data_IF_033546923279
#
_entry.id   IF_033546923279
#
_cell.length_a   1.000
_cell.length_b   1.000
_cell.length_c   1.000
_cell.angle_alpha   90.00
_cell.angle_beta   90.00
_cell.angle_gamma   90.00
#
_symmetry.space_group_name_H-M   'P 1'
#
loop_
_entity.id
_entity.type
_entity.pdbx_description
1 polymer ?
#
# COMPACT_ATOMS: atom_id res chain seq x y z
N UNK A 1 -22.55 39.57 -28.50
CA UNK A 1 -21.28 38.02 -28.29
C UNK A 1 -20.06 38.52 -27.24
N UNK A 2 -19.86 39.27 -26.73
CA UNK A 2 -18.19 39.61 -26.70
C UNK A 2 -18.74 39.36 -24.78
N UNK A 3 -19.78 39.23 -24.65
CA UNK A 3 -20.04 38.43 -22.84
C UNK A 3 -19.84 37.19 -22.40
N UNK A 4 -19.84 36.11 -23.72
CA UNK A 4 -20.26 34.83 -23.88
C UNK A 4 -18.59 34.75 -23.57
N UNK A 5 -17.76 34.88 -24.60
CA UNK A 5 -16.28 34.68 -24.66
C UNK A 5 -15.66 34.93 -23.70
N UNK A 6 -15.93 36.64 -22.99
CA UNK A 6 -14.96 36.43 -21.62
C UNK A 6 -15.64 35.40 -20.54
N UNK A 7 -17.01 35.20 -20.83
CA UNK A 7 -17.30 33.91 -19.50
C UNK A 7 -16.21 33.10 -19.73
N UNK A 8 -16.03 32.52 -21.12
CA UNK A 8 -15.01 31.32 -21.28
C UNK A 8 -13.82 31.40 -21.21
N UNK A 9 -13.15 32.35 -21.55
CA UNK A 9 -11.97 33.00 -20.53
C UNK A 9 -11.49 33.25 -19.72
N UNK A 10 -12.73 33.39 -18.59
CA UNK A 10 -12.86 33.60 -17.37
C UNK A 10 -13.08 32.05 -16.31
N UNK A 11 -13.66 31.05 -17.23
CA UNK A 11 -13.59 30.11 -16.62
C UNK A 11 -12.60 28.93 -17.00
N UNK A 12 -11.64 29.08 -18.14
CA UNK A 12 -10.45 29.08 -18.41
C UNK A 12 -9.16 29.13 -17.68
N UNK A 13 -9.71 30.25 -16.89
CA UNK A 13 -8.25 31.31 -16.22
C UNK A 13 -8.55 30.90 -14.91
N UNK A 14 -9.84 30.29 -14.63
CA UNK A 14 -9.99 29.49 -13.33
C UNK A 14 -9.69 28.04 -13.15
N UNK A 15 -9.89 27.20 -14.41
CA UNK A 15 -9.48 25.78 -14.22
C UNK A 15 -8.00 25.92 -14.38
N UNK A 16 -7.33 26.48 -14.83
CA UNK A 16 -5.53 26.98 -14.82
C UNK A 16 -5.61 27.24 -13.48
N UNK A 17 -5.72 27.97 -12.93
CA UNK A 17 -5.26 28.57 -11.41
C UNK A 17 -6.14 27.41 -10.21
N UNK A 18 -6.82 26.69 -10.50
CA UNK A 18 -7.47 25.36 -10.00
C UNK A 18 -6.32 24.05 -9.85
N UNK A 19 -5.92 24.01 -11.38
CA UNK A 19 -4.88 22.96 -11.72
C UNK A 19 -3.27 22.79 -10.84
N UNK A 20 -2.58 24.72 -11.33
CA UNK A 20 -1.57 25.31 -10.24
C UNK A 20 -1.69 25.13 -8.70
N UNK A 21 -2.70 25.30 -8.17
CA UNK A 21 -3.04 25.47 -6.97
C UNK A 21 -3.45 23.86 -6.23
N UNK A 22 -3.55 22.78 -7.60
CA UNK A 22 -3.18 21.50 -7.07
C UNK A 22 -2.38 21.19 -6.85
N UNK A 23 -0.99 21.44 -8.12
CA UNK A 23 0.12 20.76 -7.77
C UNK A 23 0.94 21.42 -6.82
N UNK A 24 0.26 23.07 -6.33
CA UNK A 24 1.75 23.23 -5.66
C UNK A 24 1.26 22.47 -3.90
N UNK A 25 0.11 22.08 -3.85
CA UNK A 25 -0.74 21.34 -2.53
C UNK A 25 0.34 19.71 -2.30
N UNK A 26 0.13 19.32 -3.92
CA UNK A 26 0.88 18.07 -4.19
C UNK A 26 2.94 18.63 -3.43
N UNK A 27 3.00 19.30 -4.43
CA UNK A 27 4.51 19.84 -4.13
C UNK A 27 4.70 19.97 -2.82
N UNK A 28 3.92 20.62 -2.20
CA UNK A 28 4.17 20.97 -0.99
C UNK A 28 3.80 20.02 0.19
N UNK A 29 2.98 19.02 -0.14
CA UNK A 29 2.99 17.03 0.46
C UNK A 29 4.46 16.86 0.36
N UNK A 30 4.61 16.46 -0.79
CA UNK A 30 5.64 15.66 -0.95
C UNK A 30 7.27 16.21 -0.12
N UNK A 31 7.38 17.61 -0.24
CA UNK A 31 8.10 18.44 0.32
C UNK A 31 8.09 18.71 1.84
N UNK A 32 7.01 18.47 2.63
CA UNK A 32 6.63 18.76 3.99
C UNK A 32 7.17 17.25 5.00
N UNK A 33 6.79 15.92 3.59
CA UNK A 33 6.68 14.61 4.27
C UNK A 33 8.25 14.05 3.81
N UNK A 34 9.01 14.76 3.05
CA UNK A 34 10.64 14.16 2.51
C UNK A 34 10.04 13.05 1.21
N UNK A 35 8.78 13.16 0.88
CA UNK A 35 8.12 11.78 0.08
C UNK A 35 9.23 11.24 -1.04
N UNK A 36 10.03 12.29 -1.53
CA UNK A 36 10.97 12.27 -2.67
C UNK A 36 12.32 11.39 -1.92
N UNK A 37 12.52 12.06 -1.01
CA UNK A 37 13.80 10.99 -0.45
C UNK A 37 13.74 9.84 -0.12
N UNK A 38 12.83 9.55 0.86
CA UNK A 38 12.43 8.68 1.43
C UNK A 38 12.21 7.41 0.32
N UNK A 39 11.40 7.53 -0.67
CA UNK A 39 10.97 6.49 -1.85
C UNK A 39 12.11 6.31 -2.12
N UNK A 40 13.19 7.28 -2.71
CA UNK A 40 14.52 7.24 -3.36
C UNK A 40 15.25 6.71 -2.40
N UNK A 41 15.45 6.62 -1.66
CA UNK A 41 16.26 5.54 -0.46
C UNK A 41 15.85 4.17 -0.07
N UNK A 42 13.98 4.17 -0.26
CA UNK A 42 13.75 2.54 -0.41
C UNK A 42 13.94 2.27 -1.81
N UNK A 43 13.86 2.56 -2.54
CA UNK A 43 14.44 2.79 -4.01
C UNK A 43 15.68 1.66 -4.02
N UNK A 44 16.44 2.51 -3.81
CA UNK A 44 18.30 1.97 -3.67
C UNK A 44 18.45 1.28 -2.76
N UNK A 45 17.08 0.93 -1.68
CA UNK A 45 18.21 -0.54 -0.97
C UNK A 45 17.68 -1.54 -1.84
N UNK A 46 16.44 -2.18 -2.63
CA UNK A 46 16.34 -2.99 -3.14
C UNK A 46 16.79 -3.25 -4.39
N UNK A 47 17.36 -2.01 -5.05
CA UNK A 47 18.20 -1.55 -6.44
C UNK A 47 19.71 -2.60 -5.62
N UNK A 48 19.74 -2.09 -4.12
CA UNK A 48 21.46 -2.82 -4.06
C UNK A 48 21.69 -3.98 -3.94
N UNK A 49 20.41 -4.47 -2.92
CA UNK A 49 20.05 -6.15 -2.38
C UNK A 49 19.98 -6.86 -3.73
N UNK A 50 19.13 -6.24 -4.87
CA UNK A 50 18.73 -7.46 -6.15
C UNK A 50 18.70 -8.40 -5.84
N UNK A 51 16.52 -8.10 -4.59
CA UNK A 51 16.52 -9.40 -4.78
C UNK A 51 15.31 -9.99 -6.23
N UNK A 52 14.83 -11.75 -6.20
CA UNK A 52 13.98 -12.31 -7.08
C UNK A 52 12.78 -11.53 -7.29
N UNK A 53 12.65 -11.30 -5.89
CA UNK A 53 11.29 -10.31 -5.56
C UNK A 53 11.14 -8.61 -5.37
N UNK A 54 11.19 -7.96 -6.33
CA UNK A 54 11.66 -6.69 -6.19
C UNK A 54 10.80 -5.91 -5.03
N UNK A 55 9.40 -6.58 -5.76
CA UNK A 55 8.14 -5.43 -5.48
C UNK A 55 7.63 -6.09 -3.55
N UNK A 56 8.17 -6.94 -3.49
CA UNK A 56 7.78 -7.96 -2.30
C UNK A 56 9.18 -7.35 -0.99
N UNK A 57 10.04 -7.08 -1.54
CA UNK A 57 11.28 -6.30 -0.48
C UNK A 57 11.44 -5.11 -0.42
N UNK A 58 10.26 -4.21 -1.79
CA UNK A 58 10.51 -2.67 -1.34
C UNK A 58 8.83 -2.67 -0.50
N UNK A 59 8.04 -3.97 -0.35
CA UNK A 59 6.69 -3.80 0.70
C UNK A 59 7.27 -3.37 1.93
N UNK A 60 7.96 -4.81 2.18
CA UNK A 60 8.96 -4.43 3.51
C UNK A 60 9.84 -3.28 3.94
N UNK A 61 10.62 -2.71 3.05
CA UNK A 61 11.54 -1.25 3.74
C UNK A 61 10.16 -0.38 3.44
N UNK A 62 9.39 -0.54 3.00
CA UNK A 62 8.49 0.98 3.37
C UNK A 62 7.32 0.57 4.66
N UNK A 63 7.35 -0.16 4.75
CA UNK A 63 7.10 -1.13 6.02
C UNK A 63 7.76 -0.91 7.39
N UNK A 64 9.45 -1.04 7.12
CA UNK A 64 10.06 -0.43 8.02
C UNK A 64 9.96 1.01 8.32
N UNK A 65 9.96 1.48 7.33
CA UNK A 65 9.99 3.08 7.13
C UNK A 65 8.96 3.67 7.80
N UNK A 66 8.12 2.98 7.88
CA UNK A 66 6.76 3.72 8.61
C UNK A 66 6.81 2.78 9.78
N UNK A 67 7.07 2.51 10.69
CA UNK A 67 7.03 1.85 11.31
C UNK A 67 8.17 2.43 12.53
N UNK A 68 9.57 2.89 11.95
CA UNK A 68 10.42 3.78 12.62
C UNK A 68 10.24 4.90 13.10
N UNK A 69 8.67 5.84 12.97
CA UNK A 69 8.16 7.04 13.00
C UNK A 69 7.24 6.67 14.49
N UNK A 70 6.40 5.15 14.42
CA UNK A 70 5.82 4.93 15.64
C UNK A 70 6.61 4.32 16.65
N UNK A 71 7.56 3.94 16.64
CA UNK A 71 8.17 2.96 17.40
C UNK A 71 8.04 1.49 17.45
N UNK A 72 6.90 1.58 17.35
CA UNK A 72 6.40 0.21 16.77
C UNK A 72 5.16 -0.06 15.44
N UNK A 73 4.97 -0.94 14.62
CA UNK A 73 4.14 -1.36 13.78
C UNK A 73 3.37 -2.77 14.01
N UNK A 74 2.00 -3.16 13.62
CA UNK A 74 1.85 -4.51 13.11
C UNK A 74 1.32 -4.73 12.06
N UNK A 75 2.04 -5.65 11.37
CA UNK A 75 1.68 -5.89 10.05
C UNK A 75 0.69 -7.18 9.92
N UNK A 76 -0.51 -7.52 9.63
CA UNK A 76 -0.88 -8.95 9.07
C UNK A 76 -1.19 -8.94 8.11
N UNK A 77 -0.60 -10.16 7.78
CA UNK A 77 -0.69 -10.78 6.10
C UNK A 77 -2.21 -11.69 6.19
N UNK A 78 -2.84 -11.97 5.59
CA UNK A 78 -3.80 -13.20 5.37
C UNK A 78 -3.74 -13.75 4.03
N UNK A 79 -3.33 -14.46 4.08
CA UNK A 79 -3.20 -15.73 2.91
C UNK A 79 -4.25 -16.94 2.86
N UNK A 80 -5.08 -16.92 1.86
CA UNK A 80 -5.99 -17.60 1.96
C UNK A 80 -5.38 -19.10 0.60
N UNK A 81 -5.59 -20.26 1.18
CA UNK A 81 -4.69 -21.29 0.75
C UNK A 81 -5.77 -21.76 -0.43
N UNK A 82 -5.90 -22.78 -1.39
CA UNK A 82 -6.43 -23.25 -2.51
C UNK A 82 -7.34 -24.26 -1.15
N UNK A 83 -6.60 -25.07 0.07
CA UNK A 83 -7.56 -26.00 0.81
C UNK A 83 -8.41 -25.35 1.45
N UNK A 84 -9.23 -23.77 1.42
CA UNK A 84 -9.87 -22.95 2.60
C UNK A 84 -9.60 -22.75 3.48
N UNK A 85 -7.90 -23.06 3.90
CA UNK A 85 -7.39 -22.57 4.47
C UNK A 85 -7.18 -21.28 4.97
N UNK A 86 -7.58 -20.18 6.01
CA UNK A 86 -7.08 -18.63 6.21
C UNK A 86 -5.72 -18.92 6.96
N UNK A 87 -4.27 -18.31 6.82
CA UNK A 87 -3.26 -18.38 7.17
C UNK A 87 -3.16 -16.91 7.56
N UNK A 88 -3.46 -16.69 9.36
CA UNK A 88 -2.77 -14.89 9.45
C UNK A 88 -1.49 -15.04 9.93
N UNK A 89 -1.04 -14.25 9.61
CA UNK A 89 0.41 -13.83 10.39
C UNK A 89 0.41 -12.49 10.59
N UNK A 90 0.49 -12.41 11.83
CA UNK A 90 1.11 -11.39 12.70
C UNK A 90 2.14 -10.94 12.77
N UNK A 91 2.66 -9.66 12.50
CA UNK A 91 4.80 -9.70 12.52
C UNK A 91 4.77 -7.92 13.06
N UNK A 92 4.80 -8.04 14.07
CA UNK A 92 5.64 -6.36 14.86
C UNK A 92 7.13 -6.54 14.32
N UNK A 93 6.43 -4.69 13.97
CA UNK A 93 8.16 -4.24 12.71
C UNK A 93 8.49 -3.07 13.80
N UNK A 94 9.77 -2.84 13.97
CA UNK A 94 10.23 -1.93 14.40
C UNK A 94 11.04 -1.05 14.04
N UNK A 95 12.66 0.10 14.05
CA UNK A 95 13.57 0.23 13.35
C UNK A 95 14.99 -0.67 13.37
N UNK A 96 14.22 -1.96 14.17
CA UNK A 96 15.40 -2.77 14.69
C UNK A 96 15.00 -3.90 13.47
N UNK A 97 13.56 -3.88 13.44
CA UNK A 97 14.06 -5.38 12.26
C UNK A 97 12.38 -5.81 12.29
N UNK A 98 11.58 -6.95 11.96
CA UNK A 98 10.78 -7.96 11.94
C UNK A 98 10.81 -8.92 12.92
N UNK A 99 9.75 -8.72 14.05
CA UNK A 99 9.51 -9.96 15.06
C UNK A 99 8.33 -10.96 14.47
N UNK A 100 8.32 -11.76 13.78
CA UNK A 100 7.30 -12.95 14.02
C UNK A 100 6.64 -13.00 15.29
N UNK A 101 5.15 -12.56 14.97
CA UNK A 101 4.17 -12.92 16.51
C UNK A 101 3.61 -14.68 15.98
N UNK A 102 2.76 -14.47 16.88
CA UNK A 102 1.73 -15.69 16.37
C UNK A 102 1.37 -15.67 15.20
N UNK A 103 1.29 -17.50 14.68
CA UNK A 103 0.17 -17.40 13.47
C UNK A 103 -0.87 -17.73 13.64
N UNK A 104 -1.92 -17.27 13.41
CA UNK A 104 -3.47 -18.53 13.10
C UNK A 104 -3.59 -18.97 12.32
N UNK A 105 -3.99 -20.43 11.98
CA UNK A 105 -4.75 -21.00 10.78
C UNK A 105 -6.22 -20.94 10.99
N UNK A 106 -7.30 -20.37 10.61
CA UNK A 106 -8.42 -21.14 10.92
C UNK A 106 -8.83 -21.75 9.40
N UNK A 107 -9.47 -23.12 9.34
CA UNK A 107 -10.34 -23.96 8.51
C UNK A 107 -11.39 -23.28 8.53
N UNK A 108 -11.70 -22.42 7.16
CA UNK A 108 -13.20 -22.20 6.69
C UNK A 108 -14.03 -24.02 6.86
N UNK A 109 -14.99 -23.87 7.46
CA UNK A 109 -16.31 -25.28 7.01
C UNK A 109 -16.95 -25.43 6.23
N UNK A 110 -16.17 -24.47 4.86
CA UNK A 110 -17.00 -25.09 3.48
C UNK A 110 -17.11 -26.57 3.04
N UNK A 111 -16.09 -27.44 3.62
CA UNK A 111 -15.88 -28.51 3.00
C UNK A 111 -16.95 -29.71 3.24
N UNK A 112 -17.56 -29.92 4.05
CA UNK A 112 -18.78 -30.49 4.52
C UNK A 112 -20.26 -30.52 3.35
N UNK A 113 -20.26 -29.49 2.52
CA UNK A 113 -21.55 -28.91 1.46
C UNK A 113 -20.90 -29.81 0.37
N UNK A 114 -19.73 -29.69 0.04
CA UNK A 114 -19.13 -29.77 -1.53
C UNK A 114 -19.04 -31.19 -1.66
N UNK A 115 -18.87 -32.32 -0.50
CA UNK A 115 -18.39 -34.14 -0.60
C UNK A 115 -19.50 -34.40 -0.23
N UNK A 116 -20.85 -33.59 -0.02
CA UNK A 116 -22.11 -34.42 -0.23
C UNK A 116 -22.65 -34.55 -1.59
N UNK A 117 -22.70 -33.14 -2.58
CA UNK A 117 -23.06 -33.32 -3.76
C UNK A 117 -22.13 -33.82 -4.54
N UNK A 118 -20.95 -34.43 -4.33
CA UNK A 118 -20.08 -35.49 -5.63
C UNK A 118 -20.37 -36.89 -5.66
N UNK A 119 -21.05 -37.58 -4.49
CA UNK A 119 -21.54 -39.07 -3.79
C UNK A 119 -23.27 -39.16 -4.38
N UNK A 120 -23.62 -37.69 -5.01
CA UNK A 120 -25.14 -38.34 -5.10
C UNK A 120 -25.16 -37.75 -6.73
N UNK A 121 -24.09 -38.03 -7.67
CA UNK A 121 -23.93 -37.66 -9.44
C UNK A 121 -23.43 -39.06 -9.57
#
# INVERSE_FOLDING_TARGET
>A
QASHAQALVQQELERQQARTASRAAVEAYVKKHRLDKRLQDAVNEVVQIRPEEPMQALEGVLSRQSAARSGLAVRVVIASQRTGTHVVRVTLVNHYGEFAGAACSVQGEDSELLQAAAAAA
#
